data_IF_230233858167
#
_entry.id   IF_230233858167
#
_cell.length_a   1.000
_cell.length_b   1.000
_cell.length_c   1.000
_cell.angle_alpha   90.00
_cell.angle_beta   90.00
_cell.angle_gamma   90.00
#
_symmetry.space_group_name_H-M   'P 1'
#
loop_
_entity.id
_entity.type
_entity.pdbx_description
1 polymer ?
#
# COMPACT_ATOMS: atom_id res chain seq x y z
N UNK A 1 -26.29 -0.96 -0.87
CA UNK A 1 -25.65 -0.41 0.34
C UNK A 1 -24.12 -0.69 -0.12
N UNK A 2 -23.26 0.46 0.12
CA UNK A 2 -21.97 0.22 0.26
C UNK A 2 -21.39 -0.31 1.39
N UNK A 3 -20.55 -1.23 1.02
CA UNK A 3 -19.49 -1.86 1.99
C UNK A 3 -18.08 -1.64 2.36
N UNK A 4 -17.40 -2.36 3.04
CA UNK A 4 -15.98 -1.96 3.31
C UNK A 4 -15.20 -2.76 2.36
N UNK A 5 -13.83 -1.97 1.86
CA UNK A 5 -13.29 -2.21 1.00
C UNK A 5 -12.12 -3.02 1.42
N UNK A 6 -11.08 -4.07 0.91
CA UNK A 6 -9.95 -4.94 1.46
C UNK A 6 -9.16 -3.86 1.83
N UNK A 7 -9.03 -2.80 1.11
CA UNK A 7 -7.27 -2.00 1.54
C UNK A 7 -7.69 -1.36 2.82
N UNK A 8 -9.12 -0.70 3.12
CA UNK A 8 -9.39 -0.57 4.33
C UNK A 8 -9.36 -1.48 5.59
N UNK A 9 -9.69 -2.96 5.35
CA UNK A 9 -9.44 -3.48 6.49
C UNK A 9 -8.04 -3.92 6.14
N UNK A 10 -7.35 -3.86 5.41
CA UNK A 10 -5.61 -4.03 5.64
C UNK A 10 -4.86 -3.27 6.00
N UNK A 11 -5.37 -1.83 5.92
CA UNK A 11 -4.73 -0.67 6.28
C UNK A 11 -5.47 -0.81 8.10
N UNK A 12 -6.66 -1.03 8.38
CA UNK A 12 -6.81 -1.57 10.32
C UNK A 12 -5.73 -2.55 10.51
N UNK A 13 -5.61 -3.42 9.75
CA UNK A 13 -4.86 -4.51 10.56
C UNK A 13 -3.57 -4.12 10.37
N UNK A 14 -3.02 -3.65 9.95
CA UNK A 14 -1.65 -3.37 10.02
C UNK A 14 -1.63 -1.84 10.81
N UNK A 15 -2.64 -1.54 11.28
CA UNK A 15 -2.65 0.23 11.76
C UNK A 15 -1.58 1.01 11.73
N UNK A 16 -1.82 1.51 10.12
CA UNK A 16 -1.32 2.06 9.58
C UNK A 16 -2.19 3.17 8.72
N UNK A 17 -2.21 4.70 9.04
CA UNK A 17 -2.77 5.47 8.01
C UNK A 17 -1.76 5.42 6.58
N UNK A 18 -2.86 5.75 5.54
CA UNK A 18 -2.28 5.45 4.08
C UNK A 18 -1.78 6.90 3.85
N UNK A 19 -2.19 8.19 4.66
CA UNK A 19 -1.87 9.19 3.74
C UNK A 19 -1.20 9.99 5.89
N UNK A 20 0.30 10.39 5.34
CA UNK A 20 1.13 11.10 6.81
C UNK A 20 1.48 11.85 5.93
N UNK A 21 1.42 13.17 7.17
CA UNK A 21 1.97 14.36 6.25
C UNK A 21 3.35 14.54 6.89
N UNK A 22 3.93 15.12 5.37
CA UNK A 22 5.44 15.02 4.86
C UNK A 22 6.08 13.48 4.20
N UNK A 23 4.76 12.84 4.26
CA UNK A 23 5.63 11.65 3.66
C UNK A 23 4.44 11.19 2.21
N UNK A 24 3.35 10.79 2.52
CA UNK A 24 2.45 10.57 1.26
C UNK A 24 0.98 11.33 1.58
N UNK A 25 0.66 12.01 0.71
CA UNK A 25 -0.99 12.49 0.42
C UNK A 25 -1.80 12.06 -0.35
N UNK A 26 -1.23 11.06 -1.39
CA UNK A 26 -2.27 10.09 -1.99
C UNK A 26 -2.03 8.65 -2.25
N UNK A 27 -2.92 8.11 -2.45
CA UNK A 27 -3.02 6.62 -2.49
C UNK A 27 -3.65 6.29 -3.78
N UNK A 28 -2.99 5.69 -4.34
CA UNK A 28 -3.06 4.87 -5.61
C UNK A 28 -3.90 3.39 -5.24
N UNK A 29 -5.67 3.31 -5.36
CA UNK A 29 -5.87 1.96 -5.45
C UNK A 29 -5.73 1.19 -7.26
N UNK A 30 -5.44 -0.08 -7.23
CA UNK A 30 -4.84 -0.39 -8.54
C UNK A 30 -5.22 -1.64 -8.65
N UNK A 31 -4.94 -2.33 -9.42
CA UNK A 31 -4.71 -4.05 -9.94
C UNK A 31 -3.63 -4.00 -11.00
N UNK A 32 -2.82 -5.36 -11.41
CA UNK A 32 -2.17 -6.14 -11.83
C UNK A 32 -3.20 -6.45 -13.26
N UNK A 33 -2.45 -6.09 -14.71
CA UNK A 33 -3.13 -6.92 -15.87
C UNK A 33 -3.00 -8.06 -15.48
N UNK A 34 -4.41 -9.14 -15.88
CA UNK A 34 -4.22 -10.59 -16.06
C UNK A 34 -4.06 -10.76 -17.54
N UNK A 35 -3.93 -12.12 -17.55
CA UNK A 35 -4.15 -12.72 -19.23
C UNK A 35 -5.70 -11.96 -19.59
N UNK A 36 -6.77 -12.19 -18.65
CA UNK A 36 -7.94 -11.73 -19.58
C UNK A 36 -8.27 -10.14 -19.36
N UNK A 37 -7.46 -9.15 -19.12
CA UNK A 37 -7.71 -8.04 -18.69
C UNK A 37 -6.96 -7.07 -18.70
N UNK A 38 -6.38 -6.24 -20.05
CA UNK A 38 -5.46 -5.13 -20.39
C UNK A 38 -6.05 -4.04 -18.76
N UNK A 39 -4.46 -3.93 -18.58
CA UNK A 39 -4.89 -2.35 -17.67
C UNK A 39 -5.50 -1.31 -18.97
N UNK A 40 -6.06 -0.12 -18.53
CA UNK A 40 -5.81 1.12 -19.82
C UNK A 40 -4.80 1.91 -19.87
N UNK A 41 -4.60 2.70 -20.78
CA UNK A 41 -3.37 3.27 -21.05
C UNK A 41 -3.09 4.57 -20.29
N UNK A 42 -1.75 4.11 -19.83
CA UNK A 42 -1.42 5.44 -18.26
C UNK A 42 -1.84 4.83 -17.18
N UNK A 43 -2.25 3.11 -17.11
CA UNK A 43 -2.52 2.80 -15.43
C UNK A 43 -1.40 1.59 -15.48
N UNK A 44 -0.43 1.18 -16.56
CA UNK A 44 0.71 0.77 -16.02
C UNK A 44 1.34 0.93 -14.70
N UNK A 45 2.02 -0.54 -14.04
CA UNK A 45 2.77 0.17 -12.89
C UNK A 45 3.94 0.95 -12.92
N UNK A 46 4.59 0.86 -13.64
CA UNK A 46 5.72 1.83 -14.24
C UNK A 46 5.13 3.41 -14.23
N UNK A 47 4.22 3.34 -14.86
CA UNK A 47 3.56 4.99 -14.59
C UNK A 47 2.68 5.11 -13.40
N UNK A 48 2.22 4.33 -12.77
CA UNK A 48 1.43 4.86 -11.47
C UNK A 48 2.78 4.89 -10.20
N UNK A 49 3.76 3.91 -10.39
CA UNK A 49 5.08 3.92 -9.57
C UNK A 49 6.07 5.71 -9.25
N UNK A 50 5.92 6.70 -10.65
CA UNK A 50 6.63 7.42 -10.68
C UNK A 50 6.16 8.88 -9.58
N UNK A 51 4.78 8.43 -9.14
CA UNK A 51 4.45 9.63 -7.88
C UNK A 51 5.03 8.97 -7.00
N UNK A 52 5.54 8.06 -6.64
CA UNK A 52 6.32 7.53 -5.59
C UNK A 52 4.94 7.29 -4.43
N UNK A 53 3.87 7.75 -4.58
CA UNK A 53 3.01 7.62 -3.04
C UNK A 53 2.52 6.04 -3.03
N UNK A 54 1.78 6.13 -1.71
CA UNK A 54 1.09 4.89 -1.15
C UNK A 54 0.54 4.24 -2.30
N UNK A 55 1.25 2.81 -3.11
CA UNK A 55 0.28 2.20 -4.20
C UNK A 55 -0.48 1.07 -2.93
N UNK A 56 -1.60 0.86 -3.29
CA UNK A 56 -2.28 -0.19 -2.60
C UNK A 56 -2.52 -1.43 -3.92
N UNK A 57 -2.52 -2.29 -4.37
CA UNK A 57 -2.18 -3.48 -5.11
C UNK A 57 -3.30 -4.39 -4.70
N UNK A 58 -4.50 -4.71 -5.31
CA UNK A 58 -5.40 -5.64 -5.55
C UNK A 58 -5.24 -6.80 -6.66
N UNK A 59 -6.09 -7.98 -6.26
CA UNK A 59 -5.61 -9.16 -7.58
C UNK A 59 -4.04 -8.97 -8.02
N UNK A 60 -3.21 -9.12 -7.15
CA UNK A 60 -1.53 -8.97 -7.56
C UNK A 60 -0.74 -10.03 -6.94
N UNK A 61 -1.28 -10.98 -5.97
CA UNK A 61 -0.69 -11.95 -5.12
C UNK A 61 0.37 -12.74 -6.03
N UNK A 62 -0.42 -12.98 -7.15
CA UNK A 62 0.06 -14.33 -7.95
C UNK A 62 1.15 -13.49 -8.74
N UNK A 63 1.24 -12.45 -8.84
CA UNK A 63 2.82 -11.65 -9.77
C UNK A 63 3.42 -11.00 -9.33
N UNK A 64 3.73 -11.45 -7.77
CA UNK A 64 4.30 -10.52 -6.94
C UNK A 64 6.07 -10.49 -7.79
N UNK A 65 6.31 -11.20 -8.60
CA UNK A 65 7.30 -11.60 -9.32
C UNK A 65 7.95 -10.59 -10.24
N UNK A 66 6.56 -10.31 -10.89
CA UNK A 66 6.46 -9.71 -12.25
C UNK A 66 6.03 -7.73 -11.73
N UNK A 67 5.60 -8.10 -10.62
CA UNK A 67 5.02 -6.41 -9.89
C UNK A 67 6.32 -5.91 -9.63
N UNK A 68 6.99 -6.27 -8.54
CA UNK A 68 8.69 -5.97 -7.58
C UNK A 68 9.64 -5.29 -8.83
N UNK A 69 9.82 -5.87 -10.22
CA UNK A 69 11.12 -5.16 -11.24
C UNK A 69 10.42 -3.79 -11.52
N UNK A 70 8.85 -3.84 -11.78
CA UNK A 70 8.32 -3.22 -12.58
C UNK A 70 7.70 -1.35 -11.68
N UNK A 71 7.67 -1.80 -10.24
CA UNK A 71 7.80 -0.96 -9.48
C UNK A 71 9.03 -0.13 -9.10
N UNK A 72 10.46 -1.05 -9.33
CA UNK A 72 11.60 -0.87 -9.82
C UNK A 72 11.90 0.03 -10.02
N UNK A 73 11.43 0.00 -11.77
CA UNK A 73 11.78 0.46 -12.88
C UNK A 73 11.21 1.96 -12.86
N UNK A 74 9.52 1.98 -12.48
CA UNK A 74 8.77 2.90 -12.26
C UNK A 74 9.27 4.03 -11.07
N UNK A 75 10.62 4.18 -10.35
CA UNK A 75 11.07 4.40 -9.95
C UNK A 75 10.97 4.08 -8.15
N UNK A 76 9.85 3.64 -7.60
CA UNK A 76 10.17 2.85 -6.14
C UNK A 76 11.83 2.73 -6.06
N UNK A 77 12.26 2.29 -4.96
CA UNK A 77 13.62 1.98 -4.51
C UNK A 77 13.59 0.56 -3.33
N UNK A 78 14.83 -0.15 -3.78
CA UNK A 78 14.67 -1.88 -3.04
C UNK A 78 14.37 -2.09 -1.95
N UNK A 79 14.55 -0.53 -1.19
CA UNK A 79 13.89 -0.25 0.59
C UNK A 79 12.78 0.32 0.68
N UNK A 80 12.15 0.33 -0.16
CA UNK A 80 10.25 0.90 0.10
C UNK A 80 10.06 0.20 1.20
N UNK A 81 9.32 0.43 1.72
CA UNK A 81 8.38 -0.35 2.59
C UNK A 81 7.30 -0.97 1.90
N UNK A 82 6.94 -2.43 2.35
CA UNK A 82 5.64 -3.43 1.54
C UNK A 82 5.15 -4.01 2.42
N UNK A 83 3.84 -3.70 2.81
CA UNK A 83 3.02 -4.65 3.48
C UNK A 83 1.86 -5.95 2.93
N UNK A 84 1.91 -7.11 3.35
CA UNK A 84 0.98 -7.72 2.44
C UNK A 84 0.16 -8.27 3.36
N UNK A 85 -1.04 -8.28 3.42
CA UNK A 85 -2.24 -8.62 4.35
C UNK A 85 -2.88 -9.46 3.29
N UNK A 86 -2.85 -10.95 4.01
CA UNK A 86 -3.77 -12.35 2.79
C UNK A 86 -4.65 -12.17 4.09
N UNK A 87 -6.07 -12.30 3.49
CA UNK A 87 -7.46 -12.77 3.89
C UNK A 87 -7.29 -11.43 4.79
N UNK A 88 -7.64 -10.00 4.90
CA UNK A 88 -7.77 -8.89 6.25
C UNK A 88 -8.95 -9.60 6.64
N UNK A 89 -9.59 -9.04 7.77
CA UNK A 89 -10.16 -9.61 8.68
C UNK A 89 -10.41 -10.95 8.63
N UNK A 90 -10.60 -11.94 8.33
CA UNK A 90 -10.79 -13.17 8.10
C UNK A 90 -9.82 -13.81 9.68
N UNK A 91 -9.90 -14.83 9.96
CA UNK A 91 -9.17 -15.77 11.33
C UNK A 91 -8.28 -16.36 10.99
N UNK A 92 -7.84 -16.60 9.79
CA UNK A 92 -6.47 -16.92 9.28
C UNK A 92 -5.89 -16.19 8.64
N UNK A 93 -5.92 -14.67 8.94
CA UNK A 93 -5.15 -13.24 8.70
C UNK A 93 -4.16 -13.51 8.41
N UNK A 94 -2.91 -13.16 7.54
CA UNK A 94 -1.40 -12.97 8.13
C UNK A 94 -0.86 -11.87 7.33
N UNK A 95 -0.19 -11.77 8.28
CA UNK A 95 0.58 -9.79 7.79
C UNK A 95 1.61 -10.49 7.45
N UNK A 96 2.48 -9.94 6.18
CA UNK A 96 3.71 -9.32 6.03
C UNK A 96 4.31 -8.32 5.86
N UNK A 97 6.06 -7.73 6.43
CA UNK A 97 6.11 -6.79 6.44
C UNK A 97 7.82 -6.87 6.09
N UNK A 98 8.20 -6.11 4.85
CA UNK A 98 9.41 -6.45 4.43
C UNK A 98 9.39 -4.89 3.67
N UNK A 99 10.56 -5.11 2.59
CA UNK A 99 10.78 -4.16 1.11
C UNK A 99 10.21 -4.95 -0.18
N UNK A 100 10.57 -3.66 -1.23
CA UNK A 100 10.39 -4.45 -2.30
C UNK A 100 11.71 -5.22 -3.02
N UNK A 101 12.70 -5.33 -2.28
CA UNK A 101 13.80 -5.90 -2.30
C UNK A 101 13.24 -8.09 -1.68
N UNK A 102 12.72 -7.60 -0.85
CA UNK A 102 12.52 -8.97 0.21
C UNK A 102 11.41 -9.72 -0.42
N UNK A 103 10.30 -9.03 -0.12
CA UNK A 103 8.61 -9.31 -0.51
C UNK A 103 8.15 -10.09 -0.74
N UNK A 104 8.10 -10.36 -2.14
CA UNK A 104 8.67 -11.79 -2.92
C UNK A 104 8.90 -12.92 -2.41
N UNK A 105 9.80 -13.24 -2.46
CA UNK A 105 10.34 -14.46 -1.41
C UNK A 105 9.75 -14.50 -0.03
N UNK A 106 9.10 -13.17 0.99
CA UNK A 106 8.38 -13.82 1.87
C UNK A 106 7.41 -13.86 1.41
N UNK A 107 6.40 -13.65 0.73
CA UNK A 107 5.48 -13.92 -0.04
C UNK A 107 5.24 -15.82 -0.35
N UNK A 108 6.34 -16.13 -1.02
CA UNK A 108 6.73 -17.32 -1.71
C UNK A 108 6.97 -18.33 -0.49
N UNK A 109 7.63 -18.27 0.92
CA UNK A 109 7.72 -19.22 1.99
C UNK A 109 6.39 -18.46 2.96
N UNK A 110 5.84 -17.75 2.83
CA UNK A 110 4.01 -18.07 3.53
C UNK A 110 3.16 -18.44 2.57
N UNK A 111 3.35 -18.76 1.35
CA UNK A 111 2.87 -19.69 -0.05
C UNK A 111 1.67 -18.61 0.22
N UNK A 112 1.41 -17.67 0.26
CA UNK A 112 0.40 -16.62 -0.04
C UNK A 112 0.42 -15.91 -1.25
N UNK A 113 -0.44 -16.56 -2.18
CA UNK A 113 -0.21 -16.63 -4.02
C UNK A 113 -1.94 -16.02 -4.03
N UNK A 114 -2.60 -15.49 -3.37
CA UNK A 114 -4.10 -14.99 -3.83
C UNK A 114 -4.61 -14.13 -2.39
N UNK A 115 -5.66 -13.74 -2.60
CA UNK A 115 -6.36 -13.07 -1.57
C UNK A 115 -5.24 -12.47 -0.50
N UNK A 116 -4.72 -11.33 -1.47
CA UNK A 116 -3.60 -10.55 -0.49
C UNK A 116 -4.35 -9.25 -0.80
N UNK A 117 -3.98 -7.96 0.46
CA UNK A 117 -3.78 -6.92 -0.49
C UNK A 117 -2.21 -6.09 -0.14
N UNK A 118 -1.43 -5.81 -1.16
CA UNK A 118 -0.18 -5.43 -1.10
C UNK A 118 -0.38 -3.82 -0.98
N UNK A 119 0.30 -3.25 0.14
CA UNK A 119 0.46 -1.98 0.08
C UNK A 119 1.96 -1.86 0.25
N UNK A 120 2.11 -0.76 -1.11
CA UNK A 120 3.53 0.14 -0.94
C UNK A 120 3.80 1.55 -0.40
N UNK A 121 4.90 1.87 -0.05
CA UNK A 121 4.84 2.90 0.27
C UNK A 121 5.67 3.47 1.57
N UNK A 122 6.55 4.36 1.34
CA UNK A 122 7.40 5.13 3.17
C UNK A 122 6.30 5.03 4.47
N UNK A 123 4.52 5.43 4.44
CA UNK A 123 4.05 5.29 5.12
C UNK A 123 4.16 4.35 5.85
N UNK A 124 4.30 3.05 5.77
CA UNK A 124 4.10 2.03 6.35
C UNK A 124 5.07 2.21 7.91
N UNK A 125 6.38 2.67 7.32
CA UNK A 125 7.52 2.67 8.76
C UNK A 125 7.58 4.61 8.82
N UNK A 126 6.36 5.36 8.61
CA UNK A 126 6.17 6.34 9.30
C UNK A 126 6.25 6.34 10.34
N UNK A 127 7.18 7.32 11.03
CA UNK A 127 7.26 7.47 12.78
C UNK A 127 7.42 9.25 13.24
N UNK A 128 6.55 9.53 14.03
CA UNK A 128 7.14 10.49 14.02
C UNK A 128 6.67 12.49 13.63
N UNK A 129 5.74 11.86 12.84
CA UNK A 129 4.96 12.87 11.88
C UNK A 129 4.09 13.45 13.05
N UNK A 130 3.74 15.10 12.34
CA UNK A 130 2.77 15.64 13.33
C UNK A 130 1.47 15.25 12.76
N UNK A 131 0.49 15.68 14.00
CA UNK A 131 -0.54 15.30 13.82
C UNK A 131 -1.55 16.30 12.60
N UNK A 132 -2.40 15.76 12.25
CA UNK A 132 -3.01 16.61 10.95
C UNK A 132 -3.69 17.98 11.95
N UNK A 133 -2.49 19.24 11.69
CA UNK A 133 -3.10 20.34 11.77
C UNK A 133 -4.27 20.56 11.88
N UNK A 134 -5.26 19.82 11.45
CA UNK A 134 -6.73 19.99 11.98
C UNK A 134 -7.21 19.69 12.97
N UNK A 135 -6.59 18.57 13.57
CA UNK A 135 -6.19 17.58 14.95
C UNK A 135 -5.49 18.38 16.17
N UNK A 136 -3.98 19.27 16.04
CA UNK A 136 -3.67 19.56 16.57
C UNK A 136 -4.07 20.39 17.39
N UNK A 137 -3.78 20.40 18.82
CA UNK A 137 -3.62 21.69 19.91
C UNK A 137 -3.51 22.78 19.50
N UNK A 138 -2.54 23.38 18.53
CA UNK A 138 -2.34 24.68 17.49
C UNK A 138 -3.57 25.15 16.93
N UNK A 139 -4.56 24.46 16.79
CA UNK A 139 -5.79 24.58 15.55
C UNK A 139 -6.73 25.58 16.44
N UNK A 140 -6.66 24.28 18.28
CA UNK A 140 -7.60 25.03 18.84
C UNK A 140 -7.76 26.88 19.47
N UNK A 141 -6.01 27.43 19.27
CA UNK A 141 -5.69 28.70 19.81
C UNK A 141 -6.01 29.67 18.45
N UNK A 142 -6.84 29.36 17.35
CA UNK A 142 -6.64 30.99 16.50
C UNK A 142 -8.34 30.81 16.32
N UNK A 143 -9.40 30.23 17.13
CA UNK A 143 -10.57 30.79 16.88
C UNK A 143 -10.61 31.31 18.45
N UNK A 144 -10.38 32.04 19.24
CA UNK A 144 -10.33 32.73 20.45
C UNK A 144 -9.98 34.04 20.65
N UNK A 145 -9.84 34.70 19.34
CA UNK A 145 -9.84 36.53 18.93
C UNK A 145 -10.93 36.19 18.11
#
# INVERSE_FOLDING_TARGET
MPGVPAFAAAAAALKRELTVPGVAQTVTLTRVATLSTPMPPGEDLAALARSRATLVLHLAAAQIDAIVPRLLDGGYRPETPVAVVAFASWPQQRTLRGTLADIAARMHDAKITRTAVIVVGDVLTAEGFTDSYLYSVARHGRYAQ
#
